data_IF_913972222640
#
_entry.id   IF_913972222640
#
_cell.length_a   1.000
_cell.length_b   1.000
_cell.length_c   1.000
_cell.angle_alpha   90.00
_cell.angle_beta   90.00
_cell.angle_gamma   90.00
#
_symmetry.space_group_name_H-M   'P 1'
#
loop_
_entity.id
_entity.type
_entity.pdbx_description
1 polymer ?
#
# COMPACT_ATOMS: atom_id res chain seq x y z
N UNK A 1 3.70 -4.99 -8.41
CA UNK A 1 3.22 -4.25 -6.88
C UNK A 1 3.50 -5.33 -5.94
N UNK A 2 4.45 -4.41 -5.55
CA UNK A 2 5.13 -4.90 -4.00
C UNK A 2 4.28 -5.26 -2.51
N UNK A 3 3.84 -5.02 -2.33
CA UNK A 3 2.38 -5.20 -1.03
C UNK A 3 1.16 -5.78 -1.04
N UNK A 4 1.05 -6.23 -0.05
CA UNK A 4 -0.01 -7.10 0.35
C UNK A 4 -1.77 -6.49 -0.52
N UNK A 5 -1.56 -5.17 -1.09
CA UNK A 5 -2.79 -4.64 -1.36
C UNK A 5 -3.91 -4.10 -0.17
N UNK A 6 -3.74 -4.00 1.12
CA UNK A 6 -3.77 -3.44 1.92
C UNK A 6 -3.60 -2.03 2.08
N UNK A 7 -4.50 -0.80 3.33
CA UNK A 7 -3.73 0.29 3.60
C UNK A 7 -3.43 0.05 4.93
N UNK A 8 -2.44 0.13 5.32
CA UNK A 8 -1.73 0.74 6.49
C UNK A 8 -1.47 1.50 6.93
N UNK A 9 -1.86 2.30 7.95
CA UNK A 9 -1.23 3.88 8.51
C UNK A 9 -0.59 3.71 9.58
N UNK A 10 -0.95 3.20 10.80
CA UNK A 10 0.21 3.13 11.42
C UNK A 10 0.06 1.85 12.27
N UNK A 11 0.55 0.58 11.85
CA UNK A 11 0.78 -0.56 12.31
C UNK A 11 1.83 -0.66 13.69
N UNK A 12 2.97 0.30 13.80
CA UNK A 12 3.94 0.08 15.06
C UNK A 12 3.67 1.61 15.02
N UNK A 13 4.11 2.01 16.36
CA UNK A 13 4.74 3.28 16.81
C UNK A 13 5.75 3.80 16.86
N UNK A 14 6.59 4.76 16.14
CA UNK A 14 7.67 5.17 15.91
C UNK A 14 9.04 4.58 17.04
N UNK A 15 9.63 3.69 16.65
CA UNK A 15 10.84 2.93 18.02
C UNK A 15 10.04 1.87 19.17
N UNK A 16 8.77 1.85 18.95
CA UNK A 16 7.87 0.84 19.57
C UNK A 16 7.94 -0.42 18.71
N UNK A 17 8.31 -1.61 19.18
CA UNK A 17 7.71 -3.02 18.78
C UNK A 17 6.58 -3.37 19.05
N UNK A 18 5.79 -2.58 20.15
CA UNK A 18 4.33 -3.07 20.41
C UNK A 18 3.58 -2.80 18.95
N UNK A 19 2.74 -3.28 18.16
CA UNK A 19 1.71 -3.20 16.85
C UNK A 19 0.60 -1.82 18.13
N UNK A 20 0.31 -1.23 17.11
CA UNK A 20 -0.80 -0.16 17.29
C UNK A 20 -2.16 -0.28 17.33
N UNK A 21 -2.65 -0.60 18.24
CA UNK A 21 -4.28 -1.62 17.84
C UNK A 21 -5.62 -0.31 17.37
N UNK A 22 -4.86 1.02 17.36
CA UNK A 22 -5.83 2.03 17.28
C UNK A 22 -5.19 3.53 16.64
N UNK A 23 -4.74 3.25 15.23
CA UNK A 23 -4.02 3.80 14.30
C UNK A 23 -4.17 5.41 14.01
N UNK A 24 -5.19 5.85 14.30
CA UNK A 24 -5.84 7.27 14.37
C UNK A 24 -5.97 8.25 16.13
N UNK A 25 -6.33 7.35 16.74
CA UNK A 25 -5.98 7.80 18.32
C UNK A 25 -4.27 8.24 18.68
N UNK A 26 -3.77 7.22 17.83
CA UNK A 26 -2.22 7.10 18.43
C UNK A 26 -1.41 7.94 17.75
N UNK A 27 -2.38 9.36 16.59
CA UNK A 27 -1.58 10.11 16.08
C UNK A 27 -1.78 11.76 17.06
N UNK A 28 -2.58 12.11 18.07
CA UNK A 28 -2.29 12.93 18.82
C UNK A 28 -0.90 12.99 19.56
N UNK A 29 -0.48 11.76 19.69
CA UNK A 29 0.93 11.23 20.83
C UNK A 29 1.86 11.78 19.97
N UNK A 30 1.84 10.85 18.41
CA UNK A 30 2.87 11.37 16.99
C UNK A 30 2.79 12.64 17.31
N UNK A 31 1.96 13.54 17.10
CA UNK A 31 1.90 14.93 16.91
C UNK A 31 2.98 15.76 17.89
N UNK A 32 2.66 15.08 19.54
CA UNK A 32 3.27 15.74 20.13
C UNK A 32 4.85 15.04 19.87
N UNK A 33 5.45 14.05 20.15
CA UNK A 33 6.37 13.98 19.74
C UNK A 33 7.62 13.41 18.42
N UNK A 34 6.71 13.57 17.42
CA UNK A 34 7.29 13.86 16.08
C UNK A 34 6.34 15.04 15.32
N UNK A 35 6.31 16.43 15.13
CA UNK A 35 5.70 17.18 14.85
C UNK A 35 6.11 16.83 13.17
N UNK A 36 7.07 16.71 12.99
CA UNK A 36 7.86 17.17 11.49
C UNK A 36 7.22 15.53 11.07
N UNK A 37 6.65 14.29 11.45
CA UNK A 37 5.84 13.46 10.61
C UNK A 37 4.47 13.53 9.79
N UNK A 38 4.51 12.94 8.67
CA UNK A 38 3.47 13.76 7.66
C UNK A 38 2.29 13.45 8.35
N UNK A 39 1.77 12.52 9.01
CA UNK A 39 0.33 12.04 9.59
C UNK A 39 0.50 13.39 10.89
N UNK A 40 1.38 13.72 11.57
CA UNK A 40 1.10 15.07 12.49
C UNK A 40 0.80 16.37 11.97
N UNK A 41 1.47 16.41 10.82
CA UNK A 41 1.59 17.66 9.65
C UNK A 41 0.13 17.62 9.40
N UNK A 42 -0.71 16.51 9.13
CA UNK A 42 -1.95 16.55 8.62
C UNK A 42 -3.21 16.17 9.64
N UNK A 43 -2.99 15.57 10.76
CA UNK A 43 -3.44 15.84 12.01
C UNK A 43 -5.02 14.59 11.23
N UNK A 44 -5.18 14.29 12.22
CA UNK A 44 -6.10 12.99 12.38
C UNK A 44 -7.10 13.10 11.24
N UNK A 45 -7.97 14.02 11.47
CA UNK A 45 -9.48 14.46 10.74
C UNK A 45 -8.96 14.12 9.42
N UNK A 46 -7.67 15.19 8.63
CA UNK A 46 -7.68 14.62 7.07
C UNK A 46 -7.05 13.40 6.71
N UNK A 47 -6.49 12.65 7.35
CA UNK A 47 -6.47 11.53 7.49
C UNK A 47 -7.47 10.40 7.50
N UNK A 48 -8.27 10.24 8.09
CA UNK A 48 -9.56 9.55 8.53
C UNK A 48 -10.44 10.48 7.21
N UNK A 49 -10.72 11.58 6.79
CA UNK A 49 -11.29 11.45 5.67
C UNK A 49 -11.13 11.48 4.49
N UNK A 50 -9.61 11.08 4.27
CA UNK A 50 -8.39 10.52 2.94
C UNK A 50 -9.15 9.03 2.83
N UNK A 51 -8.77 8.21 4.35
CA UNK A 51 -9.34 7.09 4.34
C UNK A 51 -10.69 6.74 4.22
N UNK A 52 -11.61 7.32 4.36
CA UNK A 52 -12.93 7.26 4.26
C UNK A 52 -13.72 7.41 2.74
N UNK A 53 -12.74 8.40 2.27
CA UNK A 53 -12.72 8.53 0.60
C UNK A 53 -12.41 7.69 -0.42
N UNK A 54 -11.49 7.08 0.19
CA UNK A 54 -10.92 6.09 -0.61
C UNK A 54 -11.86 4.58 -0.41
N UNK A 55 -12.40 4.38 0.83
CA UNK A 55 -12.99 3.04 1.25
C UNK A 55 -14.63 3.84 0.36
N UNK A 56 -14.93 4.70 -0.39
CA UNK A 56 -15.95 5.51 -0.81
C UNK A 56 -15.42 4.64 -2.27
N UNK A 57 -14.34 5.45 -2.78
CA UNK A 57 -13.96 5.29 -3.96
C UNK A 57 -13.69 4.07 -4.64
N UNK A 58 -13.28 2.91 -4.06
CA UNK A 58 -13.33 1.63 -4.04
C UNK A 58 -14.36 0.63 -3.98
N UNK A 59 -14.93 1.10 -3.20
CA UNK A 59 -16.55 0.58 -3.28
C UNK A 59 -17.38 0.40 -4.62
N UNK A 60 -17.10 2.21 -4.76
CA UNK A 60 -17.97 2.63 -6.75
C UNK A 60 -17.50 1.89 -7.75
N UNK A 61 -15.68 2.07 -8.02
CA UNK A 61 -14.99 0.90 -8.44
C UNK A 61 -15.06 -0.87 -8.37
N UNK A 62 -15.77 -1.15 -8.24
CA UNK A 62 -16.43 -2.31 -7.75
C UNK A 62 -14.92 -3.63 -7.01
N UNK A 63 -13.61 -2.49 -5.99
CA UNK A 63 -13.28 -3.21 -5.33
C UNK A 63 -13.17 -3.20 -4.02
N UNK A 64 -14.18 -3.42 -3.02
CA UNK A 64 -14.48 -2.80 -1.79
C UNK A 64 -13.10 -3.17 -1.11
N UNK A 65 -12.99 -2.36 -0.53
CA UNK A 65 -12.42 -2.05 0.74
C UNK A 65 -13.10 -2.12 2.46
N UNK A 66 -12.77 -2.53 3.11
CA UNK A 66 -13.16 -2.38 4.95
C UNK A 66 -12.25 -2.31 5.86
N UNK A 67 -12.34 -1.76 7.24
CA UNK A 67 -11.50 -1.74 8.40
C UNK A 67 -12.04 -3.19 9.29
N UNK A 68 -11.17 -2.96 10.38
CA UNK A 68 -11.84 -4.03 11.33
C UNK A 68 -13.71 -3.17 12.01
N UNK A 69 -14.17 -4.58 12.48
CA UNK A 69 -15.44 -4.39 12.95
C UNK A 69 -15.71 -3.21 13.98
N UNK A 70 -14.70 -3.46 14.46
CA UNK A 70 -14.77 -2.09 15.65
C UNK A 70 -13.85 -0.97 14.88
N UNK A 71 -14.83 0.56 14.69
CA UNK A 71 -14.43 1.22 14.00
C UNK A 71 -13.11 2.27 14.75
N UNK A 72 -11.91 2.25 13.97
CA UNK A 72 -10.98 2.92 14.38
C UNK A 72 -9.77 1.94 14.61
N UNK A 73 -10.05 0.73 14.95
CA UNK A 73 -9.28 -0.43 15.19
C UNK A 73 -8.39 -1.10 13.46
N UNK A 74 -7.21 -1.47 13.62
CA UNK A 74 -6.71 -2.23 12.92
C UNK A 74 -7.13 -3.79 13.11
N UNK A 75 -7.05 -4.14 11.77
CA UNK A 75 -7.39 -5.73 11.47
C UNK A 75 -5.88 -6.52 11.73
N UNK A 76 -6.73 -7.63 12.00
CA UNK A 76 -4.95 -8.41 12.57
C UNK A 76 -4.90 -9.49 11.63
N UNK A 77 -3.98 -9.53 10.23
CA UNK A 77 -4.45 -10.44 8.82
C UNK A 77 -2.75 -11.67 9.17
N UNK A 78 -3.40 -12.49 9.03
CA UNK A 78 -2.03 -13.74 8.73
C UNK A 78 -1.51 -12.97 7.57
N UNK A 79 -0.27 -13.36 7.54
CA UNK A 79 1.13 -12.90 6.57
C UNK A 79 1.11 -14.42 5.90
N UNK A 80 1.87 -14.88 4.52
CA UNK A 80 2.07 -16.00 4.29
C UNK A 80 2.90 -16.64 4.86
N UNK A 81 3.43 -16.78 6.41
CA UNK A 81 4.33 -16.91 7.12
C UNK A 81 3.57 -17.48 8.48
N UNK A 82 2.30 -17.25 8.78
CA UNK A 82 0.87 -17.13 9.14
C UNK A 82 1.27 -16.01 10.76
N UNK A 83 2.29 -15.05 10.70
CA UNK A 83 2.38 -14.28 11.64
C UNK A 83 1.21 -12.98 11.46
N UNK A 84 0.72 -12.70 12.49
CA UNK A 84 0.32 -11.48 12.52
C UNK A 84 0.14 -10.25 11.98
N UNK A 85 -0.66 -9.64 11.49
CA UNK A 85 -0.14 -8.11 11.30
C UNK A 85 -0.86 -7.45 11.15
N UNK A 86 -1.20 -5.89 11.89
CA UNK A 86 -1.91 -4.68 11.78
C UNK A 86 -1.84 -4.43 10.49
N UNK A 87 -3.22 -4.13 9.86
CA UNK A 87 -3.99 -3.50 9.17
C UNK A 87 -4.76 -2.91 9.13
N UNK A 88 -5.52 -1.27 8.77
CA UNK A 88 -6.22 -0.74 8.90
C UNK A 88 -7.25 -0.72 8.33
N UNK A 89 -7.36 -0.85 6.79
CA UNK A 89 -8.32 -1.21 5.61
C UNK A 89 -7.50 -2.17 4.85
N UNK A 90 -8.29 -3.25 4.75
CA UNK A 90 -8.05 -4.34 3.55
C UNK A 90 -9.24 -4.96 2.86
N UNK A 91 -8.47 -5.15 1.18
CA UNK A 91 -9.84 -5.65 0.19
C UNK A 91 -10.54 -6.56 1.03
N UNK A 92 -12.23 -6.35 0.50
CA UNK A 92 -13.13 -7.92 0.96
C UNK A 92 -12.55 -8.97 0.77
N UNK A 93 -11.87 -9.35 -0.29
CA UNK A 93 -11.50 -10.75 -0.12
C UNK A 93 -10.56 -11.20 1.30
N UNK A 94 -9.57 -10.32 1.90
CA UNK A 94 -8.76 -10.08 2.86
C UNK A 94 -9.75 -10.20 4.18
N UNK A 95 -10.48 -9.65 4.80
CA UNK A 95 -11.67 -9.50 5.43
C UNK A 95 -11.41 -10.83 6.74
N UNK A 96 -12.33 -11.42 5.86
CA UNK A 96 -12.32 -12.87 6.06
C UNK A 96 -10.81 -13.44 7.20
N UNK A 97 -9.88 -13.02 7.03
CA UNK A 97 -9.14 -13.75 7.24
C UNK A 97 -8.74 -12.89 8.74
N UNK A 98 -9.50 -12.23 9.57
CA UNK A 98 -9.20 -11.29 11.01
C UNK A 98 -9.33 -12.48 11.74
N UNK A 99 -8.05 -12.04 12.92
CA UNK A 99 -7.47 -13.11 13.28
C UNK A 99 -8.17 -12.81 15.02
N UNK A 100 -8.53 -11.64 14.95
CA UNK A 100 -10.05 -11.42 16.14
C UNK A 100 -10.95 -12.47 16.10
N UNK A 101 -11.47 -12.92 14.72
CA UNK A 101 -12.86 -14.26 14.80
C UNK A 101 -12.31 -15.61 15.53
N UNK A 102 -13.14 -15.61 16.09
CA UNK A 102 -12.81 -17.21 16.82
C UNK A 102 -13.33 -18.49 15.90
N UNK A 103 -13.98 -18.57 14.58
CA UNK A 103 -14.27 -19.09 13.75
C UNK A 103 -13.11 -19.76 13.59
N UNK A 104 -12.47 -21.49 13.31
CA UNK A 104 -11.46 -21.81 12.88
C UNK A 104 -10.91 -21.75 11.32
N UNK A 105 -9.76 -21.40 11.27
CA UNK A 105 -9.37 -21.75 9.78
C UNK A 105 -8.83 -22.84 8.73
N UNK A 106 -9.65 -23.22 7.69
CA UNK A 106 -8.38 -24.18 7.48
C UNK A 106 -8.01 -23.27 5.83
N UNK A 107 -6.40 -23.45 6.22
CA UNK A 107 -5.88 -23.13 5.36
C UNK A 107 -5.28 -23.98 4.09
N UNK A 108 -5.91 -23.66 2.83
CA UNK A 108 -5.39 -24.57 1.78
C UNK A 108 -4.62 -23.58 0.61
N UNK A 109 -3.37 -24.62 0.18
CA UNK A 109 -3.15 -24.41 -0.65
C UNK A 109 -2.86 -25.38 -1.92
N UNK A 110 -1.86 -25.15 -2.92
CA UNK A 110 -2.03 -25.43 -4.47
C UNK A 110 -0.82 -26.52 -4.56
N UNK A 111 -0.70 -27.71 -4.82
CA UNK A 111 0.66 -28.07 -4.76
C UNK A 111 1.14 -27.52 -5.32
N UNK A 112 2.95 -27.14 -5.59
CA UNK A 112 3.63 -26.91 -6.50
C UNK A 112 4.21 -25.31 -6.67
N UNK A 113 2.98 -24.33 -5.65
CA UNK A 113 3.25 -23.08 -5.35
C UNK A 113 4.60 -22.90 -4.42
N UNK A 114 5.59 -22.19 -4.99
CA UNK A 114 6.21 -21.75 -4.43
C UNK A 114 6.22 -20.56 -2.92
N UNK A 115 5.68 -20.53 -3.12
CA UNK A 115 5.45 -18.96 -1.97
C UNK A 115 4.13 -19.26 -1.01
N UNK A 116 3.76 -20.73 -1.12
CA UNK A 116 2.54 -20.78 -0.11
C UNK A 116 2.71 -21.89 0.67
N UNK A 117 2.80 -22.00 2.05
CA UNK A 117 3.62 -23.26 2.85
C UNK A 117 1.33 -23.20 3.63
N UNK A 118 1.02 -24.29 3.42
CA UNK A 118 -0.44 -24.25 4.17
C UNK A 118 -0.17 -24.79 5.74
N UNK A 119 0.92 -25.39 5.82
CA UNK A 119 0.97 -26.13 7.22
C UNK A 119 2.21 -25.11 7.60
N UNK A 120 2.66 -24.49 7.32
CA UNK A 120 3.67 -23.50 7.79
C UNK A 120 2.61 -22.45 8.74
N UNK A 121 1.82 -21.82 7.87
CA UNK A 121 0.74 -21.03 8.38
C UNK A 121 -0.03 -21.33 9.17
N UNK A 122 -0.68 -22.53 9.14
CA UNK A 122 -1.85 -23.03 10.07
C UNK A 122 -1.06 -23.35 11.48
N UNK A 123 0.67 -23.84 11.41
CA UNK A 123 1.26 -24.41 12.69
C UNK A 123 1.58 -22.80 13.71
N UNK A 124 1.72 -21.84 12.65
CA UNK A 124 2.24 -20.64 13.64
C UNK A 124 0.65 -20.31 13.68
N UNK A 125 -0.04 -19.84 13.17
CA UNK A 125 -1.15 -19.54 13.73
C UNK A 125 -1.96 -20.11 14.95
N UNK A 126 -1.53 -21.84 15.09
CA UNK A 126 -1.89 -22.16 16.18
C UNK A 126 -0.62 -21.77 17.64
N UNK A 127 0.14 -21.95 17.52
CA UNK A 127 1.51 -21.32 17.99
C UNK A 127 0.93 -19.74 18.50
N UNK A 128 -0.11 -18.85 17.93
CA UNK A 128 -0.51 -17.74 18.63
C UNK A 128 -2.00 -18.15 19.03
N UNK A 129 -2.08 -19.12 19.39
CA UNK A 129 -3.44 -19.25 19.59
C UNK A 129 -4.75 -19.10 18.68
N UNK A 130 -4.54 -19.35 17.49
CA UNK A 130 -5.92 -19.46 16.57
C UNK A 130 -5.99 -20.65 15.57
N UNK A 131 -7.35 -21.43 15.87
CA UNK A 131 -7.39 -22.24 15.30
C UNK A 131 -7.15 -22.49 14.23
N UNK A 132 -6.27 -23.19 13.85
CA UNK A 132 -6.36 -23.83 12.12
C UNK A 132 -5.74 -24.97 11.57
N UNK A 133 -5.98 -25.26 10.54
CA UNK A 133 -5.17 -26.64 9.69
C UNK A 133 -5.05 -26.50 8.42
N UNK A 134 -3.98 -27.41 7.86
CA UNK A 134 -3.76 -27.41 6.58
C UNK A 134 -4.34 -28.45 5.93
N UNK A 135 -4.41 -27.62 4.33
CA UNK A 135 -4.47 -28.85 3.75
C UNK A 135 -3.91 -28.66 2.03
N UNK A 136 -3.66 -29.56 1.30
CA UNK A 136 -3.31 -29.32 -0.45
C UNK A 136 -4.11 -29.63 -1.38
N UNK A 137 -4.46 -28.67 -2.24
CA UNK A 137 -5.25 -29.70 -3.33
C UNK A 137 -4.19 -29.58 -4.91
N UNK A 138 -4.85 -30.47 -5.61
CA UNK A 138 -3.97 -30.54 -6.87
C UNK A 138 -3.65 -29.33 -7.55
N UNK A 139 -2.71 -29.12 -8.35
CA UNK A 139 -2.60 -27.89 -9.48
C UNK A 139 -3.71 -28.06 -10.53
N UNK A 140 -3.88 -29.30 -11.11
CA UNK A 140 -4.38 -29.74 -12.14
C UNK A 140 -6.39 -29.25 -11.79
N UNK A 141 -6.70 -29.37 -10.65
CA UNK A 141 -7.91 -28.68 -10.61
C UNK A 141 -8.02 -27.39 -11.68
N UNK A 142 -6.97 -26.47 -11.18
CA UNK A 142 -7.25 -25.06 -11.55
C UNK A 142 -6.75 -24.79 -13.38
N UNK A 143 -5.59 -25.78 -12.94
CA UNK A 143 -4.56 -25.39 -14.52
C UNK A 143 -3.66 -26.67 -14.63
N UNK A 144 -3.52 -26.85 -16.63
CA UNK A 144 -2.62 -28.02 -17.09
C UNK A 144 -0.99 -27.73 -16.62
N UNK A 145 -0.78 -26.18 -16.66
CA UNK A 145 0.55 -26.39 -16.44
C UNK A 145 1.34 -26.44 -15.26
N UNK A 146 2.79 -27.00 -14.92
CA UNK A 146 3.33 -27.21 -13.93
C UNK A 146 4.39 -26.08 -12.99
N UNK A 147 4.17 -25.24 -13.48
CA UNK A 147 4.81 -24.17 -13.32
C UNK A 147 4.18 -22.85 -13.28
N UNK A 148 3.51 -21.87 -11.88
CA UNK A 148 2.85 -21.32 -11.84
C UNK A 148 2.62 -19.72 -11.14
N UNK A 149 2.54 -18.41 -11.26
CA UNK A 149 2.57 -17.87 -10.22
C UNK A 149 1.20 -17.80 -9.98
N UNK A 150 1.14 -17.04 -8.58
CA UNK A 150 -0.28 -16.60 -8.23
C UNK A 150 -1.01 -15.75 -8.93
N UNK A 151 -0.45 -15.13 -9.49
CA UNK A 151 -1.31 -13.94 -10.74
C UNK A 151 -1.61 -14.60 -11.95
N UNK A 152 -1.32 -15.63 -12.35
CA UNK A 152 -1.50 -17.06 -13.01
C UNK A 152 -2.60 -17.53 -13.05
N UNK A 153 -2.72 -18.36 -11.79
CA UNK A 153 -3.60 -18.74 -11.38
C UNK A 153 -4.84 -17.26 -10.73
N UNK A 154 -4.85 -16.82 -10.54
CA UNK A 154 -5.66 -15.60 -10.36
C UNK A 154 -6.34 -15.19 -12.10
N UNK A 155 -6.01 -15.16 -12.81
CA UNK A 155 -6.17 -14.90 -14.19
C UNK A 155 -7.19 -16.45 -14.12
N UNK A 156 -6.56 -17.69 -14.23
CA UNK A 156 -7.37 -19.03 -14.67
C UNK A 156 -8.50 -18.97 -13.61
N UNK A 157 -8.89 -18.52 -12.92
CA UNK A 157 -9.93 -18.71 -11.60
C UNK A 157 -10.73 -18.02 -12.05
N UNK A 158 -10.48 -17.10 -13.28
CA UNK A 158 -11.54 -15.38 -14.28
C UNK A 158 -12.59 -17.05 -14.89
N UNK A 159 -11.98 -18.02 -15.12
CA UNK A 159 -13.04 -19.28 -15.97
C UNK A 159 -13.81 -19.89 -14.85
N UNK A 160 -15.39 -19.65 -15.23
CA UNK A 160 -16.13 -20.55 -14.11
C UNK A 160 -16.01 -21.89 -14.33
N UNK A 161 -15.76 -22.93 -15.12
CA UNK A 161 -15.14 -23.88 -15.19
C UNK A 161 -14.37 -24.24 -14.01
N UNK A 162 -12.90 -24.17 -13.87
CA UNK A 162 -11.96 -24.11 -13.19
C UNK A 162 -12.71 -23.63 -11.99
N UNK A 163 -13.27 -22.68 -11.64
CA UNK A 163 -14.05 -21.86 -10.07
C UNK A 163 -15.08 -23.68 -10.03
N UNK A 164 -15.68 -24.00 -10.35
CA UNK A 164 -16.52 -24.83 -10.24
C UNK A 164 -15.35 -26.06 -9.61
N UNK A 165 -14.41 -26.64 -10.27
CA UNK A 165 -13.58 -27.75 -10.08
C UNK A 165 -13.07 -27.27 -7.97
N UNK A 166 -12.58 -26.24 -8.29
CA UNK A 166 -11.88 -25.77 -7.04
C UNK A 166 -12.70 -25.70 -5.93
N UNK A 167 -14.60 -25.25 -6.09
CA UNK A 167 -15.04 -24.88 -5.08
C UNK A 167 -15.63 -26.61 -4.73
N UNK A 168 -15.85 -27.57 -5.74
CA UNK A 168 -16.06 -28.44 -5.09
C UNK A 168 -15.49 -29.28 -4.30
N UNK A 169 -13.75 -29.07 -4.56
CA UNK A 169 -12.87 -29.62 -4.21
C UNK A 169 -12.53 -29.12 -2.18
N UNK A 170 -12.98 -28.12 -2.33
CA UNK A 170 -12.90 -27.11 -1.37
C UNK A 170 -14.01 -27.23 0.09
N UNK A 171 -15.05 -27.58 -0.84
CA UNK A 171 -16.46 -27.95 -0.31
C UNK A 171 -16.40 -29.21 0.64
N UNK A 172 -15.29 -30.35 0.08
CA UNK A 172 -15.13 -31.46 0.21
C UNK A 172 -13.97 -31.41 1.62
N UNK A 173 -13.39 -30.40 1.56
CA UNK A 173 -12.63 -30.32 2.67
C UNK A 173 -12.77 -29.54 3.56
N UNK A 174 -13.69 -28.58 3.94
CA UNK A 174 -13.91 -27.48 4.36
C UNK A 174 -15.15 -27.98 5.78
N UNK A 175 -14.85 -28.22 7.08
CA UNK A 175 -15.62 -28.67 8.14
C UNK A 175 -16.71 -27.55 8.65
N UNK A 176 -18.12 -27.78 9.08
CA UNK A 176 -18.78 -26.71 9.62
C UNK A 176 -18.20 -25.63 10.42
N UNK A 177 -18.31 -24.44 10.50
CA UNK A 177 -17.82 -23.34 11.05
C UNK A 177 -16.77 -23.13 10.62
N UNK A 178 -15.68 -23.21 10.05
CA UNK A 178 -14.16 -22.98 9.13
C UNK A 178 -14.84 -21.87 8.46
N UNK A 179 -13.40 -21.49 8.31
CA UNK A 179 -13.26 -19.96 7.50
C UNK A 179 -12.07 -20.64 6.06
N UNK A 180 -12.29 -20.50 5.06
CA UNK A 180 -11.07 -20.76 4.32
C UNK A 180 -9.97 -19.93 3.62
N UNK A 181 -8.79 -19.97 4.43
CA UNK A 181 -7.70 -19.24 3.59
C UNK A 181 -6.95 -20.01 2.25
N UNK A 182 -6.81 -18.98 1.32
CA UNK A 182 -6.01 -19.41 -0.23
C UNK A 182 -5.39 -18.25 -0.29
N UNK A 183 -3.86 -18.89 -1.09
CA UNK A 183 -3.23 -17.73 -1.56
C UNK A 183 -4.26 -16.62 -2.25
N UNK A 184 -3.74 -15.50 -2.26
CA UNK A 184 -4.33 -14.42 -3.24
C UNK A 184 -4.53 -14.68 -4.71
N UNK A 185 -5.73 -15.58 -5.04
CA UNK A 185 -5.65 -15.92 -6.00
C UNK A 185 -6.99 -15.86 -7.09
N UNK A 186 -8.15 -15.45 -6.41
CA UNK A 186 -9.27 -15.19 -6.38
C UNK A 186 -9.84 -14.19 -7.42
N UNK A 187 -9.59 -14.53 -8.74
CA UNK A 187 -9.91 -13.83 -9.68
C UNK A 187 -9.36 -12.50 -10.16
N UNK A 188 -8.81 -12.00 -11.32
CA UNK A 188 -8.00 -11.51 -11.31
C UNK A 188 -9.30 -9.82 -11.81
N UNK A 189 -10.08 -10.15 -12.83
CA UNK A 189 -10.55 -9.50 -13.36
C UNK A 189 -12.21 -9.61 -13.04
N UNK A 190 -12.62 -10.87 -12.70
CA UNK A 190 -14.23 -11.05 -12.15
C UNK A 190 -13.68 -11.38 -10.62
N UNK A 191 -13.03 -10.78 -10.00
CA UNK A 191 -12.68 -11.35 -8.55
C UNK A 191 -14.10 -11.34 -7.25
N UNK A 192 -15.14 -10.46 -7.66
CA UNK A 192 -15.63 -10.23 -6.87
C UNK A 192 -17.05 -11.47 -7.02
N UNK A 193 -16.89 -12.08 -8.01
CA UNK A 193 -18.04 -13.23 -8.59
C UNK A 193 -17.27 -14.20 -7.96
N UNK A 194 -15.69 -14.43 -8.55
CA UNK A 194 -14.99 -15.75 -8.19
C UNK A 194 -15.37 -15.70 -6.67
N UNK A 195 -14.97 -14.67 -5.77
CA UNK A 195 -15.47 -15.17 -4.26
C UNK A 195 -16.58 -15.91 -3.75
N UNK A 196 -17.34 -14.50 -4.59
CA UNK A 196 -19.27 -14.99 -4.50
C UNK A 196 -19.48 -16.29 -4.86
N UNK A 197 -19.13 -16.65 -5.44
CA UNK A 197 -19.43 -18.43 -5.90
C UNK A 197 -18.85 -19.43 -5.28
N UNK A 198 -17.26 -18.96 -5.03
CA UNK A 198 -16.53 -20.18 -3.90
C UNK A 198 -17.43 -20.26 -2.49
N UNK A 199 -17.95 -19.03 -2.20
CA UNK A 199 -18.28 -18.74 -0.70
C UNK A 199 -19.62 -19.56 -0.64
N UNK A 200 -20.60 -19.24 -2.18
CA UNK A 200 -22.17 -20.07 -2.48
C UNK A 200 -21.75 -21.64 -2.07
N UNK A 201 -20.66 -22.22 -3.06
CA UNK A 201 -20.62 -23.90 -3.59
C UNK A 201 -19.88 -24.14 -2.24
N UNK A 202 -19.33 -23.44 -0.91
CA UNK A 202 -18.91 -24.01 -0.06
C UNK A 202 -19.68 -23.90 1.41
N UNK A 203 -20.21 -23.17 1.38
CA UNK A 203 -21.12 -22.54 2.82
C UNK A 203 -20.34 -22.16 3.44
N UNK A 204 -18.78 -21.66 3.01
CA UNK A 204 -18.16 -21.38 3.91
C UNK A 204 -17.70 -19.94 3.82
N UNK A 205 -16.97 -18.99 4.80
CA UNK A 205 -15.66 -17.30 4.35
C UNK A 205 -15.04 -17.94 4.12
N UNK A 206 -14.63 -17.08 2.84
CA UNK A 206 -13.57 -17.33 1.89
C UNK A 206 -12.24 -16.08 1.90
N UNK A 207 -11.14 -16.44 2.46
CA UNK A 207 -10.28 -15.15 1.78
C UNK A 207 -8.91 -15.80 1.83
N UNK A 208 -8.47 -14.54 1.35
CA UNK A 208 -6.92 -14.63 0.76
C UNK A 208 -6.08 -14.25 1.50
N UNK A 209 -4.93 -14.66 1.60
CA UNK A 209 -3.35 -14.40 1.91
C UNK A 209 -2.24 -14.00 1.00
N UNK A 210 -2.19 -12.66 0.88
CA UNK A 210 -1.57 -12.25 -0.09
C UNK A 210 0.14 -12.61 0.01
N UNK A 211 0.72 -13.32 -1.11
CA UNK A 211 2.17 -14.10 -1.11
C UNK A 211 2.80 -12.95 -1.53
N UNK A 212 4.11 -13.37 -2.36
CA UNK A 212 5.07 -12.83 -2.26
C UNK A 212 4.91 -12.07 -3.49
N UNK A 213 5.81 -10.91 -3.96
CA UNK A 213 5.47 -10.10 -5.36
C UNK A 213 5.61 -10.76 -6.49
N UNK A 214 4.87 -10.60 -7.21
CA UNK A 214 4.01 -9.51 -7.90
C UNK A 214 2.34 -9.68 -6.72
N UNK A 215 1.91 -9.18 -5.73
CA UNK A 215 0.90 -8.87 -5.67
C UNK A 215 -0.35 -8.90 -6.23
N UNK A 216 -1.39 -10.19 -6.29
CA UNK A 216 -2.50 -10.10 -7.13
C UNK A 216 -3.47 -8.92 -6.68
N UNK A 217 -3.54 -8.80 -5.25
CA UNK A 217 -4.40 -7.59 -4.73
C UNK A 217 -4.08 -6.30 -5.02
N UNK A 218 -2.71 -6.13 -5.06
CA UNK A 218 -1.94 -4.62 -5.49
C UNK A 218 -2.14 -4.53 -6.94
N UNK A 219 -1.97 -5.57 -7.62
CA UNK A 219 -2.85 -5.67 -9.38
C UNK A 219 -3.89 -5.16 -9.68
N UNK A 220 -4.99 -5.54 -8.71
CA UNK A 220 -6.42 -5.70 -8.95
C UNK A 220 -6.96 -4.02 -8.76
N UNK A 221 -5.95 -3.58 -7.00
CA UNK A 221 -6.45 -2.03 -7.12
C UNK A 221 -5.67 -1.05 -8.41
N UNK A 222 -4.38 -1.22 -8.59
CA UNK A 222 -3.73 -0.81 -9.54
C UNK A 222 -4.49 -0.66 -10.78
N UNK A 223 -5.01 -1.72 -11.33
CA UNK A 223 -5.88 -1.82 -12.71
C UNK A 223 -7.42 -0.89 -12.43
N UNK A 224 -8.04 -1.11 -11.61
CA UNK A 224 -8.88 -0.89 -11.35
C UNK A 224 -8.84 1.05 -11.10
N UNK A 225 -7.93 1.49 -10.42
CA UNK A 225 -7.73 3.33 -10.10
C UNK A 225 -7.35 3.59 -11.71
N UNK A 226 -6.70 2.48 -12.54
CA UNK A 226 -5.86 3.02 -13.80
C UNK A 226 -7.38 3.29 -14.75
N UNK A 227 -8.17 2.51 -14.43
CA UNK A 227 -9.46 2.03 -15.64
C UNK A 227 -10.33 3.48 -14.93
N UNK A 228 -10.17 3.81 -13.67
CA UNK A 228 -11.34 5.07 -13.04
C UNK A 228 -10.50 6.53 -14.04
N UNK A 229 -9.28 6.18 -13.48
CA UNK A 229 -8.53 7.62 -14.25
C UNK A 229 -9.16 7.69 -15.71
N UNK A 230 -8.65 6.60 -16.69
CA UNK A 230 -9.51 6.59 -17.98
C UNK A 230 -10.83 6.98 -18.07
N UNK A 231 -11.37 6.74 -17.23
CA UNK A 231 -13.05 7.20 -17.37
C UNK A 231 -13.27 8.83 -16.62
N UNK A 232 -12.16 8.80 -16.32
CA UNK A 232 -12.04 10.49 -15.77
C UNK A 232 -11.36 11.09 -16.72
N UNK A 233 -10.98 10.91 -17.76
CA UNK A 233 -10.04 10.87 -19.03
C UNK A 233 -9.04 11.47 -18.31
N UNK A 234 -8.00 10.96 -17.48
CA UNK A 234 -7.00 11.47 -16.76
C UNK A 234 -5.91 10.87 -18.15
N UNK A 235 -5.09 11.77 -18.59
CA UNK A 235 -3.92 10.99 -19.45
C UNK A 235 -2.56 10.93 -18.61
N UNK A 236 -2.39 9.23 -18.74
CA UNK A 236 -1.38 9.12 -17.99
C UNK A 236 -0.48 8.29 -18.83
N UNK A 237 0.88 8.58 -19.08
CA UNK A 237 2.24 8.28 -19.55
C UNK A 237 2.68 7.46 -18.82
N UNK A 238 2.95 6.20 -19.32
CA UNK A 238 3.82 4.99 -18.77
C UNK A 238 5.24 5.01 -19.47
N UNK A 239 6.26 4.90 -18.74
CA UNK A 239 7.65 4.47 -19.16
C UNK A 239 8.26 5.84 -19.62
N UNK A 240 7.99 6.94 -18.73
CA UNK A 240 8.68 8.34 -19.76
C UNK A 240 9.43 8.82 -18.51
N UNK A 241 10.53 8.30 -17.99
CA UNK A 241 11.33 9.29 -16.83
C UNK A 241 11.28 10.36 -16.94
N UNK A 242 11.10 11.45 -16.46
CA UNK A 242 11.41 13.21 -16.24
C UNK A 242 13.18 12.74 -15.76
N UNK A 243 13.54 13.55 -16.56
CA UNK A 243 15.18 13.86 -16.71
C UNK A 243 15.75 15.10 -16.46
N UNK A 244 14.73 16.15 -16.17
CA UNK A 244 15.28 17.25 -15.99
C UNK A 244 14.29 18.43 -15.75
N UNK A 245 14.15 19.58 -15.18
CA UNK A 245 13.31 20.81 -15.29
C UNK A 245 13.63 22.12 -15.66
N UNK A 246 12.71 22.90 -15.67
CA UNK A 246 13.16 24.47 -15.80
C UNK A 246 12.50 25.32 -15.00
N UNK A 247 13.47 26.27 -14.15
CA UNK A 247 12.21 27.02 -13.23
C UNK A 247 12.77 28.60 -13.78
N UNK A 248 11.83 29.91 -13.47
CA UNK A 248 11.75 31.08 -13.28
C UNK A 248 11.81 31.25 -12.14
N UNK A 249 12.47 31.82 -11.01
CA UNK A 249 12.61 32.55 -9.74
C UNK A 249 12.03 31.29 -8.95
N UNK A 250 11.27 31.16 -8.50
CA UNK A 250 10.67 30.03 -7.45
C UNK A 250 9.66 29.51 -8.09
N UNK A 251 9.26 29.38 -9.41
CA UNK A 251 8.35 28.84 -9.76
C UNK A 251 8.97 27.84 -11.31
N UNK A 252 8.67 26.51 -10.98
CA UNK A 252 8.62 25.72 -12.36
C UNK A 252 7.55 25.64 -13.31
N UNK A 253 8.26 26.20 -14.75
CA UNK A 253 7.70 25.97 -16.14
C UNK A 253 7.32 24.85 -16.31
N UNK A 254 8.41 23.85 -16.95
CA UNK A 254 7.91 23.05 -17.02
C UNK A 254 9.05 21.72 -16.35
N UNK A 255 8.86 20.61 -16.60
CA UNK A 255 9.82 19.19 -16.62
C UNK A 255 9.99 18.69 -17.75
N UNK A 256 11.08 17.97 -17.77
CA UNK A 256 11.71 16.95 -19.13
C UNK A 256 11.44 15.71 -19.16
N UNK A 257 10.46 14.67 -19.79
CA UNK A 257 10.59 13.43 -20.28
C UNK A 257 11.77 13.21 -20.92
N UNK A 258 12.17 11.91 -21.07
CA UNK A 258 13.22 10.89 -21.84
C UNK A 258 12.82 10.97 -23.18
N UNK A 259 12.56 10.37 -24.33
CA UNK A 259 12.00 10.09 -25.50
C UNK A 259 13.01 9.54 -26.53
N UNK A 260 12.70 9.17 -27.43
CA UNK A 260 13.95 8.26 -28.74
C UNK A 260 15.04 9.18 -29.51
N UNK A 261 14.16 10.62 -28.81
CA UNK A 261 14.64 11.53 -30.22
C UNK A 261 15.23 12.91 -28.99
N UNK A 262 14.12 14.15 -29.26
CA UNK A 262 14.40 15.12 -28.27
C UNK A 262 13.30 15.22 -27.07
N UNK A 263 14.01 15.24 -25.96
CA UNK A 263 13.37 15.63 -24.61
C UNK A 263 12.04 15.78 -24.84
N UNK A 264 11.01 15.21 -24.21
CA UNK A 264 9.91 16.25 -24.38
C UNK A 264 9.28 16.94 -23.36
N UNK A 265 8.91 18.14 -23.44
CA UNK A 265 8.46 18.91 -22.66
C UNK A 265 7.15 19.20 -22.06
N UNK A 266 6.91 19.11 -20.69
CA UNK A 266 5.85 19.12 -20.23
C UNK A 266 5.50 20.48 -19.41
N UNK A 267 4.88 20.98 -19.78
CA UNK A 267 4.07 22.08 -19.32
C UNK A 267 3.03 22.24 -17.88
N UNK A 268 3.37 22.70 -17.28
CA UNK A 268 1.94 22.79 -16.15
C UNK A 268 2.14 24.00 -15.34
N UNK A 269 0.72 24.12 -14.52
CA UNK A 269 0.98 25.33 -13.40
C UNK A 269 1.56 24.97 -12.22
N UNK A 270 0.77 24.08 -12.11
CA UNK A 270 1.43 23.10 -10.74
C UNK A 270 1.96 21.49 -10.98
N UNK A 271 2.43 21.11 -9.71
CA UNK A 271 3.51 19.99 -10.15
C UNK A 271 3.37 19.41 -8.95
N UNK A 272 2.90 17.61 -9.01
CA UNK A 272 2.96 17.10 -7.56
C UNK A 272 4.27 15.97 -7.74
N UNK A 273 4.82 15.74 -6.88
CA UNK A 273 6.10 15.43 -7.57
C UNK A 273 5.85 13.53 -5.74
N UNK A 274 5.38 13.00 -6.23
CA UNK A 274 4.88 11.83 -5.93
C UNK A 274 5.94 10.22 -6.30
N UNK A 275 6.93 10.64 -6.34
CA UNK A 275 8.23 9.83 -7.32
C UNK A 275 8.66 8.84 -5.88
N UNK A 276 7.73 8.83 -4.83
CA UNK A 276 8.62 8.08 -3.70
C UNK A 276 9.81 7.89 -3.42
N UNK A 277 10.22 7.30 -1.99
CA UNK A 277 11.69 7.42 -1.47
C UNK A 277 12.50 6.87 -2.31
N UNK A 278 13.89 5.93 -1.49
CA UNK A 278 14.98 5.85 -2.48
C UNK A 278 14.56 3.99 -3.21
N UNK A 279 13.43 3.44 -2.34
CA UNK A 279 12.70 2.20 -3.23
C UNK A 279 11.99 2.35 -4.48
N UNK A 280 11.72 3.81 -4.17
CA UNK A 280 10.03 4.27 -5.43
C UNK A 280 11.17 4.85 -6.57
N UNK A 281 12.67 5.28 -6.40
CA UNK A 281 13.17 6.20 -7.38
C UNK A 281 13.22 7.88 -7.59
N UNK A 282 12.15 8.08 -6.47
CA UNK A 282 12.55 9.73 -6.38
C UNK A 282 13.88 10.20 -5.73
N UNK A 283 14.36 9.04 -4.80
CA UNK A 283 15.73 9.18 -4.37
C UNK A 283 16.80 8.48 -4.46
N UNK A 284 17.82 8.90 -4.66
CA UNK A 284 19.20 7.98 -5.34
C UNK A 284 20.12 8.25 -4.49
N UNK A 285 21.06 7.06 -4.38
CA UNK A 285 22.15 7.34 -3.83
C UNK A 285 23.68 6.61 -4.38
N UNK A 286 24.74 6.61 -3.86
CA UNK A 286 26.00 6.21 -4.65
C UNK A 286 26.98 5.79 -3.63
N UNK A 287 27.87 4.82 -3.78
CA UNK A 287 29.01 4.71 -3.41
C UNK A 287 29.77 5.65 -2.56
N UNK A 288 29.43 6.85 -2.47
CA UNK A 288 30.39 8.01 -1.54
C UNK A 288 29.47 8.19 -0.77
N UNK A 289 28.41 8.03 -0.48
CA UNK A 289 27.43 8.55 0.12
C UNK A 289 26.53 9.88 0.15
N UNK A 290 26.39 10.22 -1.48
CA UNK A 290 25.38 11.14 -1.65
C UNK A 290 24.42 10.56 -2.07
N UNK A 291 23.23 11.62 -1.35
CA UNK A 291 22.02 11.09 -1.55
C UNK A 291 20.79 12.44 -2.36
N UNK A 292 20.61 12.15 -3.05
CA UNK A 292 20.11 13.44 -4.23
C UNK A 292 18.78 12.88 -4.76
N UNK A 293 17.80 13.82 -4.12
CA UNK A 293 16.21 13.71 -5.07
C UNK A 293 16.40 14.00 -6.85
N UNK A 294 15.51 13.03 -7.32
CA UNK A 294 16.18 13.27 -9.12
C UNK A 294 15.57 13.78 -10.23
N UNK A 295 14.85 14.57 -9.25
CA UNK A 295 13.88 15.72 -10.68
C UNK A 295 14.17 16.95 -10.51
N UNK A 296 13.95 17.53 -9.28
CA UNK A 296 14.44 18.64 -9.06
C UNK A 296 15.83 19.24 -8.35
N UNK A 297 16.45 18.25 -7.59
CA UNK A 297 17.53 18.33 -6.67
C UNK A 297 16.95 18.65 -5.77
N UNK A 298 15.65 18.60 -5.19
CA UNK A 298 15.61 19.48 -3.56
C UNK A 298 16.06 19.08 -2.80
N UNK A 299 16.25 19.60 -1.54
CA UNK A 299 17.27 19.72 -0.45
C UNK A 299 16.46 18.38 0.30
N UNK A 300 17.48 17.28 0.95
CA UNK A 300 16.71 16.04 1.51
C UNK A 300 17.31 16.26 3.49
N UNK A 301 16.33 15.72 3.98
CA UNK A 301 16.84 15.47 5.37
C UNK A 301 17.30 14.19 5.49
N UNK A 302 18.53 13.71 5.37
CA UNK A 302 19.80 12.75 5.55
C UNK A 302 20.64 12.38 6.76
N UNK A 303 20.84 11.46 6.76
CA UNK A 303 21.72 11.47 7.90
C UNK A 303 23.25 11.82 7.06
N UNK A 304 24.17 12.32 8.00
CA UNK A 304 25.16 13.35 6.97
C UNK A 304 26.16 12.38 6.24
N UNK A 305 26.71 10.67 6.53
CA UNK A 305 27.40 10.13 6.41
C UNK A 305 26.70 8.60 6.23
N UNK A 306 27.70 8.15 5.29
CA UNK A 306 26.90 6.86 4.75
C UNK A 306 27.45 5.94 5.82
N UNK A 307 27.97 5.77 7.23
CA UNK A 307 28.34 5.14 8.01
C UNK A 307 26.99 5.65 8.91
N UNK A 308 26.25 5.82 8.73
CA UNK A 308 25.13 6.03 9.94
C UNK A 308 23.74 5.82 9.10
N UNK A 309 23.74 5.65 7.56
CA UNK A 309 22.41 4.80 6.92
C UNK A 309 22.07 3.91 7.88
N UNK A 310 23.16 2.71 8.10
CA UNK A 310 22.76 1.40 8.64
C UNK A 310 23.00 1.42 10.18
N UNK A 311 21.79 1.16 11.13
CA UNK A 311 22.82 0.61 12.15
C UNK A 311 23.36 -1.35 12.21
N UNK A 312 23.81 -1.37 13.39
CA UNK A 312 24.54 -2.96 13.18
C UNK A 312 23.53 -4.07 12.95
N UNK A 313 22.49 -4.05 13.72
CA UNK A 313 21.62 -5.12 13.68
C UNK A 313 20.94 -4.85 12.33
N UNK A 314 20.61 -6.05 11.67
CA UNK A 314 19.89 -6.55 10.19
C UNK A 314 18.07 -5.76 10.61
N UNK A 315 17.96 -6.58 11.58
CA UNK A 315 16.71 -5.86 12.19
C UNK A 315 16.74 -5.11 13.56
N UNK A 316 17.35 -4.07 13.50
CA UNK A 316 17.29 -2.98 14.42
C UNK A 316 15.57 -2.69 14.69
N UNK A 317 15.29 -2.58 15.99
CA UNK A 317 14.22 -2.06 16.27
C UNK A 317 13.81 -1.02 16.39
N UNK A 318 15.37 0.10 16.12
CA UNK A 318 14.75 1.28 15.94
C UNK A 318 14.81 1.67 14.60
N UNK A 319 14.80 0.87 13.89
CA UNK A 319 14.55 0.96 11.81
C UNK A 319 16.60 0.95 11.60
N UNK A 320 16.29 1.45 10.32
CA UNK A 320 17.56 2.16 9.80
C UNK A 320 17.38 3.92 9.42
N UNK A 321 18.21 4.55 9.76
CA UNK A 321 17.75 6.44 9.52
C UNK A 321 17.93 6.27 7.54
N UNK A 322 18.83 5.63 6.97
CA UNK A 322 18.64 6.05 5.85
C UNK A 322 17.34 5.60 5.13
N UNK A 323 16.13 5.26 5.99
CA UNK A 323 14.95 5.01 5.82
C UNK A 323 14.06 6.04 5.85
N UNK A 324 14.46 7.09 6.96
CA UNK A 324 13.81 7.83 7.10
C UNK A 324 14.30 9.76 6.42
N UNK A 325 15.11 8.99 5.01
CA UNK A 325 15.77 10.59 4.83
C UNK A 325 14.13 10.57 3.47
N UNK A 326 14.33 12.10 3.25
CA UNK A 326 13.20 12.51 2.11
C UNK A 326 13.11 13.91 1.94
N UNK A 327 12.49 14.00 1.17
CA UNK A 327 12.07 15.75 1.05
C UNK A 327 11.65 16.41 2.38
N UNK A 328 11.86 17.48 2.80
CA UNK A 328 11.43 18.12 4.30
C UNK A 328 10.28 18.97 3.55
N UNK A 329 8.76 19.12 4.52
CA UNK A 329 8.22 20.09 3.74
C UNK A 329 7.48 21.21 4.65
N UNK A 330 6.63 22.11 4.35
CA UNK A 330 6.00 22.97 4.88
C UNK A 330 4.37 22.00 5.42
N UNK A 331 3.84 22.78 6.35
CA UNK A 331 2.00 22.18 6.64
C UNK A 331 0.94 22.58 5.29
N UNK A 332 1.80 23.34 4.22
CA UNK A 332 1.14 23.03 2.92
C UNK A 332 1.77 21.98 1.59
N UNK A 333 3.21 21.03 2.49
CA UNK A 333 3.65 19.95 1.76
C UNK A 333 4.01 20.34 0.76
N UNK A 334 4.31 21.86 0.51
CA UNK A 334 5.57 22.16 -0.39
C UNK A 334 7.11 22.20 0.07
N UNK A 335 7.88 21.55 -0.68
CA UNK A 335 9.47 21.79 -0.58
C UNK A 335 10.42 22.77 0.29
N UNK A 336 10.26 22.22 1.19
CA UNK A 336 11.74 23.42 1.89
C UNK A 336 12.74 23.26 2.04
N UNK A 337 13.73 24.28 2.22
CA UNK A 337 15.22 24.24 2.50
C UNK A 337 15.55 24.28 3.29
N UNK A 338 17.04 24.29 3.76
CA UNK A 338 17.68 24.33 5.24
C UNK A 338 17.12 25.42 6.35
N UNK A 339 16.29 26.56 5.55
CA UNK A 339 15.80 27.67 6.48
C UNK A 339 14.53 27.20 6.46
N UNK A 340 13.92 26.46 6.65
CA UNK A 340 12.44 26.27 6.36
C UNK A 340 11.60 27.24 5.20
N UNK A 341 12.20 28.14 4.33
CA UNK A 341 12.26 28.70 3.16
C UNK A 341 11.41 27.48 1.86
N UNK A 342 10.10 27.93 1.67
CA UNK A 342 10.11 27.63 0.41
C UNK A 342 10.38 27.30 -0.58
N UNK A 343 11.06 26.33 -1.41
CA UNK A 343 11.94 26.04 -2.79
C UNK A 343 11.17 26.88 -3.69
N UNK A 344 10.03 26.02 -3.98
CA UNK A 344 9.12 26.23 -5.34
C UNK A 344 7.95 26.86 -5.20
N UNK A 345 6.95 27.48 -5.53
CA UNK A 345 5.62 27.83 -5.22
C UNK A 345 4.56 27.54 -5.87
N UNK A 346 4.91 25.94 -6.87
CA UNK A 346 4.15 25.67 -7.97
C UNK A 346 4.47 24.08 -7.44
N UNK A 347 5.10 23.51 -6.67
CA UNK A 347 5.46 22.36 -6.26
C UNK A 347 5.28 22.42 -4.67
N UNK A 348 4.46 20.79 -4.74
CA UNK A 348 3.91 20.05 -3.84
C UNK A 348 4.78 18.62 -3.68
N UNK A 349 5.14 18.01 -2.95
CA UNK A 349 5.12 16.49 -2.49
C UNK A 349 4.09 15.63 -1.53
N UNK A 350 4.59 14.54 -2.17
CA UNK A 350 3.63 13.80 -1.71
C UNK A 350 4.18 12.16 -1.39
N UNK A 351 3.93 11.10 -0.77
CA UNK A 351 3.82 9.76 -0.41
C UNK A 351 5.39 9.33 0.34
N UNK A 352 6.37 8.61 0.13
CA UNK A 352 7.49 7.89 0.55
C UNK A 352 8.17 8.91 0.24
N UNK A 353 8.27 10.17 -0.61
CA UNK A 353 8.86 10.57 -0.69
C UNK A 353 9.41 11.98 0.46
N UNK A 354 8.58 11.72 1.49
CA UNK A 354 8.40 12.65 2.22
C UNK A 354 9.43 12.45 3.59
N UNK A 355 10.51 13.47 4.09
CA UNK A 355 11.03 12.93 4.71
C UNK A 355 10.43 12.53 6.47
N UNK A 356 11.20 12.26 7.02
CA UNK A 356 10.81 12.26 8.98
C UNK A 356 10.19 10.87 9.42
N UNK A 357 10.00 9.99 8.59
CA UNK A 357 8.85 8.75 8.68
C UNK A 357 9.67 7.49 8.48
N UNK A 358 10.00 6.55 9.12
CA UNK A 358 9.95 5.28 8.11
C UNK A 358 8.68 4.19 7.78
N UNK A 359 8.35 4.53 7.00
CA UNK A 359 7.17 3.78 6.34
C UNK A 359 7.79 2.09 6.40
N UNK A 360 8.33 2.01 5.95
CA UNK A 360 8.95 0.42 6.38
C UNK A 360 8.32 -0.29 7.64
N UNK A 361 9.08 0.49 8.86
CA UNK A 361 9.29 -0.26 9.90
C UNK A 361 7.83 0.44 11.05
N UNK A 362 7.13 1.83 10.48
CA UNK A 362 5.78 1.69 10.96
C UNK A 362 4.56 1.17 10.42
N UNK A 363 5.06 0.55 9.46
CA UNK A 363 3.99 -0.02 8.98
C UNK A 363 2.79 0.77 8.24
N UNK A 364 3.34 2.21 7.69
CA UNK A 364 2.71 3.35 7.10
C UNK A 364 2.41 3.80 5.86
N UNK A 365 2.97 2.96 4.92
CA UNK A 365 3.39 3.42 3.72
C UNK A 365 2.36 3.77 2.66
N UNK A 366 1.31 2.83 3.03
CA UNK A 366 0.23 2.74 1.79
C UNK A 366 -0.46 4.09 2.32
N UNK A 367 -0.84 4.08 3.73
CA UNK A 367 -2.18 5.25 4.81
C UNK A 367 -0.85 6.94 4.07
N UNK A 368 0.24 6.64 4.39
CA UNK A 368 1.12 8.11 4.27
C UNK A 368 0.72 8.35 2.39
N UNK A 369 1.04 7.44 1.76
CA UNK A 369 0.86 8.02 -0.20
C UNK A 369 -0.27 8.38 -0.65
N UNK A 370 -1.49 7.51 0.62
CA UNK A 370 -2.64 7.57 0.29
C UNK A 370 -3.31 9.24 1.05
N UNK A 371 -3.10 9.92 2.12
CA UNK A 371 -3.44 10.69 2.60
C UNK A 371 -2.93 11.63 2.46
N UNK A 372 -1.41 11.63 1.91
CA UNK A 372 -0.63 12.66 1.90
C UNK A 372 -0.91 13.71 0.40
N UNK A 373 -1.14 12.13 -0.33
CA UNK A 373 -1.65 12.89 -1.85
C UNK A 373 -3.03 13.00 -1.92
N UNK A 374 -3.73 12.65 -1.21
CA UNK A 374 -5.21 13.65 -1.30
C UNK A 374 -5.09 14.85 -0.76
N UNK A 375 -4.31 15.04 0.44
CA UNK A 375 -4.00 16.40 0.95
C UNK A 375 -3.34 17.30 -0.39
N UNK A 376 -2.19 17.25 -1.24
CA UNK A 376 -1.32 18.10 -1.67
C UNK A 376 -2.38 17.85 -3.12
N UNK A 377 -3.63 17.07 -3.59
CA UNK A 377 -4.10 17.36 -4.66
C UNK A 377 -5.12 18.68 -4.38
N UNK A 378 -6.18 19.04 -3.22
CA UNK A 378 -6.59 19.47 -2.64
C UNK A 378 -6.08 20.75 -2.21
N UNK A 379 -4.81 20.86 -1.76
CA UNK A 379 -3.58 22.22 -2.16
C UNK A 379 -3.78 23.01 -2.93
N UNK A 380 -3.37 21.93 -4.27
CA UNK A 380 -3.77 22.33 -5.70
C UNK A 380 -4.70 22.83 -5.92
N UNK A 381 -5.56 22.43 -5.46
CA UNK A 381 -7.28 23.09 -6.15
C UNK A 381 -7.09 24.27 -5.93
N UNK A 382 -6.90 24.97 -4.27
CA UNK A 382 -7.02 26.19 -3.75
C UNK A 382 -6.64 27.09 -4.63
N UNK A 383 -7.16 27.84 -6.20
CA UNK A 383 -6.50 28.56 -6.24
C UNK A 383 -7.49 29.16 -7.50
N UNK A 384 -8.41 29.78 -7.05
CA UNK A 384 -9.51 29.87 -8.46
C UNK A 384 -11.42 30.36 -7.92
N UNK A 385 -10.80 30.72 -6.31
CA UNK A 385 -12.46 30.76 -6.01
C UNK A 385 -11.93 32.62 -5.29
N UNK A 386 -12.81 32.81 -5.90
CA UNK A 386 -13.03 35.08 -5.34
C UNK A 386 -13.36 35.05 -3.99
N UNK A 387 -12.52 35.86 -3.27
CA UNK A 387 -13.11 36.62 -1.93
C UNK A 387 -14.24 36.46 -2.41
N UNK A 388 -15.37 35.79 -1.60
CA UNK A 388 -16.41 36.78 -0.76
C UNK A 388 -17.24 36.10 0.11
N UNK A 389 -16.86 36.48 1.34
CA UNK A 389 -18.20 36.12 2.64
C UNK A 389 -18.27 34.38 3.01
N UNK A 390 -17.49 34.60 4.38
CA UNK A 390 -18.71 33.88 5.13
C UNK A 390 -18.03 34.45 6.50
N UNK A 391 -18.92 35.16 7.34
CA UNK A 391 -18.81 35.48 8.52
C UNK A 391 -20.27 34.56 9.19
#
# INVERSE_FOLDING_TARGET
HWHAGSIDVLGYYPNDAAPVARPLDAMAELKRAQPRHPYAMLGESHVADALNNFVALTQEIGLPYAGAAKDGDNLWLPSPVGAARPTFLAPHAQLAGDLQRAEPMLIVGVRGLRDFYPELIAENLNKQGHRARAAFLPLDLITERHDVTTVQLAYALDDPARRGKLGDALKRLAQPGERIGLPAILGMDTHTAVMSDLQTQTGAAIFEIPTLPPSVPGVRLTNALRQQLARLKVRVEVNMDIIGFHAEGDRVIWVESEASGRPLKHRAEKFLLATGGILGGGINTDHTGKVWETIFNLPLATPRDRGQWFRARFFDPAGHPIFRAGVPVNCEFQPIDANDARVFANVWAAGNLLAHTDPILERSLEGIALTTGAAAARLTENCSLNTEHWG
#
